data_IF_476163080996
#
_entry.id   IF_476163080996
#
_cell.length_a   1.000
_cell.length_b   1.000
_cell.length_c   1.000
_cell.angle_alpha   90.00
_cell.angle_beta   90.00
_cell.angle_gamma   90.00
#
_symmetry.space_group_name_H-M   'P 1'
#
loop_
_entity.id
_entity.type
_entity.pdbx_description
1 polymer ?
#
# COMPACT_ATOMS: atom_id res chain seq x y z
N UNK A 1 -32.12 -9.72 -14.16
CA UNK A 1 -31.99 -9.73 -13.05
C UNK A 1 -30.71 -8.66 -13.53
N UNK A 2 -29.67 -8.48 -15.00
CA UNK A 2 -28.67 -7.82 -15.39
C UNK A 2 -29.54 -6.87 -15.79
N UNK A 3 -30.42 -6.54 -16.61
CA UNK A 3 -31.31 -4.91 -16.71
C UNK A 3 -32.27 -4.11 -14.91
N UNK A 4 -31.70 -5.12 -14.19
CA UNK A 4 -32.53 -4.30 -12.94
C UNK A 4 -31.27 -4.09 -11.98
N UNK A 5 -29.99 -4.70 -12.41
CA UNK A 5 -28.65 -4.27 -11.95
C UNK A 5 -27.62 -3.69 -12.79
N UNK A 6 -28.24 -2.80 -13.31
CA UNK A 6 -27.18 -2.03 -14.41
C UNK A 6 -25.89 -1.23 -13.50
N UNK A 7 -24.67 -0.70 -14.41
CA UNK A 7 -23.46 -0.21 -14.14
C UNK A 7 -23.59 0.69 -12.66
N UNK A 8 -24.86 1.95 -13.52
CA UNK A 8 -25.32 3.19 -12.33
C UNK A 8 -25.84 2.51 -11.21
N UNK A 9 -26.73 1.73 -11.22
CA UNK A 9 -27.18 1.18 -9.81
C UNK A 9 -26.07 0.16 -8.89
N UNK A 10 -25.16 -0.59 -9.54
CA UNK A 10 -23.88 -1.11 -8.85
C UNK A 10 -23.45 -0.09 -8.65
N UNK A 11 -22.82 1.01 -8.98
CA UNK A 11 -21.84 2.19 -8.35
C UNK A 11 -22.70 3.15 -7.43
N UNK A 12 -23.58 2.96 -7.77
CA UNK A 12 -24.49 3.84 -6.42
C UNK A 12 -24.64 3.05 -5.08
N UNK A 13 -24.73 1.97 -5.33
CA UNK A 13 -24.48 0.76 -3.89
C UNK A 13 -23.12 0.46 -3.72
N UNK A 14 -21.97 0.29 -4.44
CA UNK A 14 -21.07 -0.65 -3.43
C UNK A 14 -19.68 0.54 -4.35
N UNK A 15 -20.03 1.34 -4.42
CA UNK A 15 -18.98 2.61 -4.53
C UNK A 15 -19.74 4.09 -4.01
N UNK A 16 -20.89 3.98 -3.11
CA UNK A 16 -21.27 5.13 -1.66
C UNK A 16 -20.12 5.72 -1.62
N UNK A 17 -19.22 5.25 -0.72
CA UNK A 17 -18.36 5.69 0.05
C UNK A 17 -16.71 5.71 -0.22
N UNK A 18 -16.52 5.43 -1.31
CA UNK A 18 -15.09 5.40 -1.91
C UNK A 18 -14.15 6.68 -1.74
N UNK A 19 -13.38 6.51 -0.86
CA UNK A 19 -12.31 7.77 -0.51
C UNK A 19 -11.87 8.28 -1.52
N UNK A 20 -11.59 9.53 -1.51
CA UNK A 20 -11.17 10.36 -2.72
C UNK A 20 -9.85 10.29 -2.75
N UNK A 21 -8.87 9.65 -1.78
CA UNK A 21 -7.50 9.33 -2.23
C UNK A 21 -7.44 7.95 -2.61
N UNK A 22 -8.92 7.23 -2.39
CA UNK A 22 -8.79 5.76 -2.85
C UNK A 22 -8.31 5.76 -3.95
N UNK A 23 -7.21 4.91 -4.75
CA UNK A 23 -6.98 4.29 -5.97
C UNK A 23 -7.78 4.06 -7.08
N UNK A 24 -8.43 4.71 -8.00
CA UNK A 24 -9.20 3.83 -8.82
C UNK A 24 -8.08 3.20 -10.07
N UNK A 25 -8.20 2.06 -10.48
CA UNK A 25 -7.47 1.44 -11.70
C UNK A 25 -8.15 2.12 -13.24
N UNK A 26 -7.23 1.88 -13.46
CA UNK A 26 -7.19 2.04 -15.18
C UNK A 26 -7.32 1.00 -16.13
N UNK A 27 -7.52 0.50 -17.29
CA UNK A 27 -6.96 -1.09 -18.16
C UNK A 27 -5.26 -1.09 -18.13
N UNK A 28 -4.49 0.18 -18.12
CA UNK A 28 -2.85 -0.07 -17.86
C UNK A 28 -2.51 -0.20 -16.66
N UNK A 29 -3.65 -0.08 -15.26
CA UNK A 29 -3.21 -0.69 -13.29
C UNK A 29 -2.41 -1.59 -14.31
N UNK A 30 -1.52 -2.31 -12.77
CA UNK A 30 -1.27 -3.55 -12.20
C UNK A 30 -2.01 -4.36 -12.05
N UNK A 31 -2.30 -5.31 -12.37
CA UNK A 31 -3.19 -6.46 -11.86
C UNK A 31 -4.24 -6.62 -10.38
N UNK A 32 -2.90 -6.73 -9.72
CA UNK A 32 -3.33 -6.69 -8.13
C UNK A 32 -4.15 -5.45 -7.97
N UNK A 33 -3.67 -4.17 -8.25
CA UNK A 33 -5.08 -3.31 -8.12
C UNK A 33 -6.39 -2.84 -8.91
N UNK A 34 -6.20 -4.21 -10.03
CA UNK A 34 -7.81 -4.55 -10.56
C UNK A 34 -8.33 -5.33 -9.71
N UNK A 35 -7.87 -6.32 -9.53
CA UNK A 35 -8.28 -7.26 -8.67
C UNK A 35 -8.58 -7.04 -7.11
N UNK A 36 -7.73 -6.29 -5.97
CA UNK A 36 -8.33 -5.55 -5.19
C UNK A 36 -9.42 -4.19 -4.98
N UNK A 37 -9.39 -3.92 -6.42
CA UNK A 37 -10.56 -2.99 -6.06
C UNK A 37 -12.01 -3.23 -6.05
N UNK A 38 -11.73 -4.72 -7.43
CA UNK A 38 -13.09 -5.63 -7.66
C UNK A 38 -13.54 -6.49 -6.38
N UNK A 39 -12.60 -6.85 -5.41
CA UNK A 39 -12.59 -7.72 -4.18
C UNK A 39 -13.04 -6.60 -2.93
N UNK A 40 -12.48 -5.31 -2.89
CA UNK A 40 -13.04 -3.98 -2.37
C UNK A 40 -14.57 -3.55 -2.21
N UNK A 41 -14.73 -3.58 -3.58
CA UNK A 41 -16.38 -3.39 -3.97
C UNK A 41 -17.22 -4.51 -3.46
N UNK A 42 -16.60 -5.75 -4.01
CA UNK A 42 -18.03 -6.53 -4.19
C UNK A 42 -18.08 -7.72 -3.21
N UNK A 43 -16.37 -8.18 -2.51
CA UNK A 43 -16.28 -9.02 -1.58
C UNK A 43 -16.22 -8.58 -0.30
N UNK A 44 -15.65 -7.40 0.04
CA UNK A 44 -15.29 -6.89 1.31
C UNK A 44 -16.11 -5.62 1.72
N UNK A 45 -17.10 -5.74 0.50
CA UNK A 45 -18.20 -3.81 0.56
C UNK A 45 -17.48 -2.75 1.38
N UNK A 46 -16.26 -2.43 1.18
CA UNK A 46 -15.63 -1.75 1.65
C UNK A 46 -16.13 -0.27 2.06
N UNK A 47 -16.65 0.39 -0.07
CA UNK A 47 -17.10 1.24 0.08
C UNK A 47 -18.57 1.26 0.35
N UNK A 48 -19.37 0.36 1.33
CA UNK A 48 -20.87 0.42 1.88
C UNK A 48 -20.80 1.21 2.79
N UNK A 49 -19.87 1.42 3.29
CA UNK A 49 -19.94 2.21 4.94
C UNK A 49 -18.34 2.58 5.11
N UNK A 50 -18.47 3.63 5.51
CA UNK A 50 -16.54 4.18 6.00
C UNK A 50 -16.41 3.16 7.13
N UNK A 51 -17.06 2.64 8.32
CA UNK A 51 -16.86 1.65 9.28
C UNK A 51 -15.84 0.47 8.98
N UNK A 52 -16.12 0.06 7.41
CA UNK A 52 -15.16 -0.76 6.78
C UNK A 52 -13.80 -0.53 6.19
N UNK A 53 -13.45 0.37 6.37
CA UNK A 53 -11.82 0.92 5.90
C UNK A 53 -11.14 1.87 7.06
N UNK A 54 -11.36 1.25 7.97
CA UNK A 54 -10.39 1.71 9.50
C UNK A 54 -9.06 1.18 9.11
N UNK A 55 -8.67 -0.37 8.26
CA UNK A 55 -7.70 -0.92 8.17
C UNK A 55 -6.88 0.16 7.29
N UNK A 56 -7.10 1.31 6.42
CA UNK A 56 -6.39 1.82 5.85
C UNK A 56 -6.81 3.02 5.93
N UNK A 57 -7.71 3.64 6.94
CA UNK A 57 -8.17 5.10 7.05
C UNK A 57 -7.10 5.54 8.73
N UNK A 58 -6.23 4.68 9.13
CA UNK A 58 -5.88 4.96 10.61
C UNK A 58 -5.16 5.70 10.21
N UNK A 59 -4.63 6.66 11.64
CA UNK A 59 -3.62 7.49 12.07
C UNK A 59 -2.38 6.80 11.42
N UNK A 60 -2.05 5.76 12.18
CA UNK A 60 -0.65 4.71 12.52
C UNK A 60 -1.45 3.31 11.66
N UNK A 61 -0.51 3.24 10.38
CA UNK A 61 -0.70 1.67 9.72
C UNK A 61 0.81 1.38 10.32
N UNK A 62 0.90 -0.41 10.60
CA UNK A 62 2.02 -1.00 10.44
C UNK A 62 2.29 -2.32 10.14
N UNK A 63 3.09 -2.76 9.87
CA UNK A 63 3.43 -3.89 8.60
C UNK A 63 4.67 -4.75 8.29
N UNK A 64 4.45 -5.95 8.09
CA UNK A 64 5.80 -6.37 8.16
C UNK A 64 5.93 -6.50 6.53
N UNK A 65 6.95 -6.27 5.75
CA UNK A 65 7.06 -6.15 4.39
C UNK A 65 8.39 -7.36 4.02
N UNK A 66 8.50 -7.71 2.81
CA UNK A 66 10.20 -8.04 2.59
C UNK A 66 10.44 -6.96 1.37
N UNK A 67 11.90 -6.66 2.01
CA UNK A 67 12.30 -5.12 1.25
C UNK A 67 13.64 -5.72 0.87
N UNK A 68 13.93 -5.33 -0.43
CA UNK A 68 15.04 -5.73 -1.51
C UNK A 68 16.70 -4.80 -0.58
N UNK A 69 17.38 -5.50 -0.35
CA UNK A 69 18.66 -4.73 0.08
C UNK A 69 19.21 -4.48 -0.69
N UNK A 70 20.05 -3.31 -0.34
CA UNK A 70 21.16 -2.62 -1.07
C UNK A 70 21.88 -3.35 -1.98
N UNK A 71 22.73 -3.89 -1.47
CA UNK A 71 24.03 -4.70 -1.71
C UNK A 71 23.87 -5.99 -1.86
N UNK A 72 22.99 -6.89 -0.82
CA UNK A 72 22.98 -8.37 -1.51
C UNK A 72 21.89 -8.98 -1.89
N UNK A 73 21.42 -7.67 -2.50
CA UNK A 73 20.10 -8.04 -3.47
C UNK A 73 19.16 -9.20 -3.30
N UNK A 74 19.09 -9.15 -1.33
CA UNK A 74 18.42 -10.31 -1.16
C UNK A 74 16.70 -9.63 -0.26
N UNK A 75 16.12 -10.36 -0.44
CA UNK A 75 14.83 -9.78 0.51
C UNK A 75 14.83 -9.55 1.82
N UNK A 76 14.63 -9.51 2.63
CA UNK A 76 14.19 -9.33 4.18
C UNK A 76 13.01 -9.02 4.96
N UNK A 77 12.44 -9.85 5.76
CA UNK A 77 11.44 -9.21 6.30
C UNK A 77 12.18 -7.43 6.93
N UNK A 78 11.15 -6.49 6.77
CA UNK A 78 10.75 -5.07 8.29
C UNK A 78 10.08 -5.03 8.04
N UNK A 79 9.98 -4.04 9.26
CA UNK A 79 8.50 -3.45 9.76
C UNK A 79 8.43 -2.18 9.45
N UNK A 80 7.60 -1.96 8.83
CA UNK A 80 7.30 -0.26 8.02
C UNK A 80 6.30 0.12 9.15
N UNK A 81 6.34 1.28 8.88
CA UNK A 81 5.36 2.15 10.17
C UNK A 81 5.20 3.31 9.36
N UNK A 82 3.64 3.72 9.04
CA UNK A 82 3.20 4.77 8.16
C UNK A 82 2.41 5.44 9.14
N UNK A 83 3.18 6.58 9.07
CA UNK A 83 2.54 7.62 10.54
C UNK A 83 1.80 8.92 9.95
N UNK A 84 0.74 8.76 10.23
CA UNK A 84 -0.08 10.23 9.34
C UNK A 84 0.08 11.60 10.42
N UNK A 85 0.44 11.10 11.57
CA UNK A 85 0.45 12.43 12.79
C UNK A 85 1.88 12.52 12.46
N UNK A 86 2.93 12.06 12.31
CA UNK A 86 4.18 12.59 12.22
C UNK A 86 4.75 12.72 10.64
N UNK A 87 4.02 12.77 9.43
CA UNK A 87 3.80 12.89 8.07
C UNK A 87 5.09 11.91 7.98
N UNK A 88 5.14 10.70 8.07
CA UNK A 88 6.64 9.81 7.90
C UNK A 88 6.04 8.31 7.62
N UNK A 89 7.13 7.95 6.71
CA UNK A 89 6.90 5.82 6.33
C UNK A 89 8.33 5.80 6.95
N UNK A 90 8.72 5.44 7.89
CA UNK A 90 9.16 4.83 8.34
C UNK A 90 10.02 3.12 8.42
N UNK A 91 11.21 2.70 8.44
CA UNK A 91 10.91 0.93 8.52
C UNK A 91 12.34 0.65 9.59
N UNK A 92 12.35 -0.42 10.18
CA UNK A 92 12.88 -0.77 11.11
C UNK A 92 13.93 -2.70 10.59
N UNK A 93 14.97 -2.58 11.21
CA UNK A 93 15.88 -4.02 10.35
C UNK A 93 15.91 -4.88 11.40
N UNK A 94 15.80 -4.39 12.64
CA UNK A 94 15.58 -5.29 14.52
C UNK A 94 14.88 -5.50 14.77
N UNK A 95 13.77 -6.46 15.27
CA UNK A 95 12.83 -6.61 16.78
C UNK A 95 13.40 -7.28 17.37
N UNK A 96 14.17 -8.25 17.24
CA UNK A 96 14.79 -9.44 18.06
C UNK A 96 15.52 -8.98 19.16
N UNK A 97 15.98 -7.71 19.27
CA UNK A 97 16.73 -7.38 19.74
C UNK A 97 16.63 -5.78 21.07
N UNK A 98 15.59 -5.49 21.05
CA UNK A 98 14.81 -4.87 21.99
C UNK A 98 15.49 -3.30 22.03
N UNK A 99 16.71 -3.30 21.18
CA UNK A 99 18.00 -2.24 21.10
C UNK A 99 17.41 -0.88 19.95
N UNK A 100 16.94 -1.15 19.00
CA UNK A 100 16.43 -0.46 18.21
C UNK A 100 15.42 0.42 17.85
N UNK A 101 15.19 1.45 19.09
CA UNK A 101 13.92 2.35 19.37
C UNK A 101 13.72 3.05 18.04
N UNK A 102 14.57 3.58 17.26
CA UNK A 102 15.18 4.25 16.11
C UNK A 102 14.78 3.62 14.62
N UNK A 103 14.36 4.27 13.88
CA UNK A 103 14.32 3.68 12.53
C UNK A 103 15.18 3.88 11.62
N UNK A 104 15.68 2.61 10.51
CA UNK A 104 17.06 2.87 9.70
C UNK A 104 16.25 3.91 8.73
N UNK A 105 15.58 3.87 8.35
CA UNK A 105 15.02 5.33 7.50
C UNK A 105 13.69 5.87 7.99
N UNK A 106 13.51 6.88 7.61
CA UNK A 106 12.08 7.64 7.24
C UNK A 106 12.07 8.41 6.37
N UNK A 107 11.25 8.27 5.59
CA UNK A 107 10.94 8.88 4.22
C UNK A 107 9.66 9.94 4.31
N UNK A 108 9.82 10.79 4.43
CA UNK A 108 8.70 12.61 4.38
C UNK A 108 7.36 11.88 3.91
N UNK A 109 6.35 11.75 3.93
CA UNK A 109 4.98 11.43 2.91
C UNK A 109 4.76 12.28 1.58
N UNK A 110 4.89 13.84 2.00
CA UNK A 110 4.49 15.11 1.20
C UNK A 110 5.70 14.66 -0.30
N UNK A 111 6.95 14.16 0.21
CA UNK A 111 8.29 14.15 -1.15
C UNK A 111 8.06 12.27 -1.36
N UNK A 112 6.94 11.33 -1.35
CA UNK A 112 7.18 9.79 -1.28
C UNK A 112 6.17 9.92 -2.44
N UNK A 113 6.80 8.73 -3.54
CA UNK A 113 5.38 8.22 -4.61
C UNK A 113 5.86 6.89 -4.33
N UNK A 114 4.92 5.66 -4.59
CA UNK A 114 4.56 4.83 -4.59
C UNK A 114 4.15 4.37 -6.28
N UNK A 115 4.25 2.93 -6.80
CA UNK A 115 3.83 2.07 -7.96
C UNK A 115 3.86 1.13 -7.60
N UNK A 116 3.13 0.68 -8.06
CA UNK A 116 3.45 -1.07 -8.36
C UNK A 116 4.31 -1.23 -9.13
N UNK A 117 5.06 -2.58 -9.08
CA UNK A 117 6.05 -2.68 -10.37
C UNK A 117 6.32 -4.62 -10.36
N UNK A 118 5.38 -5.34 -10.48
CA UNK A 118 5.60 -6.44 -10.34
C UNK A 118 6.12 -7.37 -11.57
N UNK A 119 6.71 -6.72 -12.43
CA UNK A 119 7.24 -7.62 -13.39
C UNK A 119 9.07 -7.18 -12.98
N UNK A 120 9.23 -6.06 -12.46
CA UNK A 120 10.50 -6.01 -12.01
C UNK A 120 11.37 -6.47 -10.67
N UNK A 121 9.78 -6.45 -9.74
CA UNK A 121 10.75 -7.02 -8.67
C UNK A 121 10.18 -9.23 -9.03
N UNK A 122 9.78 -9.22 -9.86
CA UNK A 122 9.05 -10.82 -10.05
C UNK A 122 7.85 -11.27 -8.56
N UNK A 123 7.12 -10.54 -8.45
CA UNK A 123 6.44 -10.39 -7.36
C UNK A 123 5.56 -9.95 -7.55
N UNK A 124 3.86 -10.50 -7.67
CA UNK A 124 2.67 -9.74 -7.88
C UNK A 124 2.22 -8.73 -7.06
N UNK A 125 2.75 -8.73 -5.49
CA UNK A 125 2.65 -7.42 -4.54
C UNK A 125 3.51 -6.10 -5.05
N UNK A 126 4.55 -6.55 -5.37
CA UNK A 126 5.61 -5.49 -5.93
C UNK A 126 5.29 -4.23 -5.89
N UNK A 127 5.68 -3.66 -4.98
CA UNK A 127 6.17 -2.30 -4.98
C UNK A 127 7.40 -1.69 -4.71
N UNK A 128 7.06 -0.51 -5.43
CA UNK A 128 8.50 0.55 -5.63
C UNK A 128 8.05 1.86 -5.12
N UNK A 129 8.84 1.99 -3.88
CA UNK A 129 8.73 3.50 -3.21
C UNK A 129 9.95 4.43 -3.55
N UNK A 130 9.60 5.44 -3.54
CA UNK A 130 10.59 6.59 -4.27
C UNK A 130 10.20 7.81 -3.25
N UNK A 131 11.07 8.07 -2.71
CA UNK A 131 11.74 9.47 -1.73
C UNK A 131 12.71 10.13 -1.75
N UNK A 132 12.66 11.78 -1.91
CA UNK A 132 13.93 12.32 -1.81
C UNK A 132 14.24 12.28 -0.38
N UNK A 133 15.72 11.95 0.17
CA UNK A 133 16.43 12.30 1.01
C UNK A 133 18.34 12.84 0.59
N UNK A 134 18.86 13.69 1.07
CA UNK A 134 19.99 14.57 0.96
C UNK A 134 20.23 15.03 -0.49
N UNK A 135 19.17 15.37 -1.45
CA UNK A 135 19.23 15.74 -2.61
C UNK A 135 19.03 14.66 -3.56
N UNK A 136 18.87 13.28 -3.33
CA UNK A 136 18.92 12.06 -3.94
C UNK A 136 17.90 11.52 -3.89
N UNK A 137 17.10 11.35 -5.01
CA UNK A 137 16.20 10.09 -5.13
C UNK A 137 16.53 8.17 -4.62
N UNK A 138 16.23 8.06 -3.62
CA UNK A 138 16.12 6.76 -2.93
C UNK A 138 15.15 6.19 -3.26
N UNK A 139 15.17 4.86 -3.93
CA UNK A 139 14.51 3.45 -4.21
C UNK A 139 14.32 2.53 -3.10
N UNK A 140 12.94 2.28 -2.45
CA UNK A 140 12.89 0.97 -1.66
C UNK A 140 12.05 -0.05 -2.93
N UNK A 141 12.40 -1.09 -2.72
CA UNK A 141 11.69 -2.16 -3.73
C UNK A 141 11.37 -3.41 -2.48
N UNK A 142 9.96 -3.41 -2.66
CA UNK A 142 9.08 -4.12 -1.22
C UNK A 142 8.04 -5.10 -1.91
N UNK A 143 7.59 -6.37 -1.55
CA UNK A 143 6.38 -6.63 -1.49
C UNK A 143 5.84 -7.38 0.00
N UNK A 144 5.11 -7.52 -0.21
CA UNK A 144 4.16 -8.44 0.82
C UNK A 144 3.60 -9.94 0.24
N UNK A 145 3.16 -10.63 1.39
CA UNK A 145 2.95 -12.03 1.07
C UNK A 145 1.88 -11.92 0.66
N UNK A 146 0.77 -10.89 0.35
CA UNK A 146 -0.78 -11.24 -0.02
C UNK A 146 -1.03 -9.66 -0.13
N UNK A 147 -2.26 -9.40 -0.64
CA UNK A 147 -3.02 -7.99 -1.17
C UNK A 147 -3.41 -7.52 -0.41
N UNK A 148 -3.78 -8.01 0.98
CA UNK A 148 -3.99 -6.91 2.06
C UNK A 148 -3.00 -6.90 3.10
#
# INVERSE_FOLDING_TARGET
VMEMIGNIKARDKYELCVPVYYKRPTSQSAEVLKKEWIMAKYQRLEFTDPDRQADYNCQVKTGLLWKLGRDRKQFARRRFVLSRVDNKLSYYINEENGKQRQPKSEADLDYLNAVFVPEKIGNPFGLQITYLKDGSTRNLFVYADNSK
#
